data_IF_841567446093
#
_entry.id   IF_841567446093
#
_cell.length_a   1.000
_cell.length_b   1.000
_cell.length_c   1.000
_cell.angle_alpha   90.00
_cell.angle_beta   90.00
_cell.angle_gamma   90.00
#
_symmetry.space_group_name_H-M   'P 1'
#
loop_
_entity.id
_entity.type
_entity.pdbx_description
1 polymer ?
#
# COMPACT_ATOMS: atom_id res chain seq x y z
N UNK A 1 11.67 -3.67 2.08
CA UNK A 1 10.31 -4.98 2.29
C UNK A 1 10.18 -6.09 1.10
N UNK A 2 10.33 -6.14 0.18
CA UNK A 2 10.37 -7.12 -0.94
C UNK A 2 11.49 -7.84 -0.70
N UNK A 3 12.91 -6.76 -0.82
CA UNK A 3 14.22 -7.08 -1.48
C UNK A 3 14.17 -8.00 -2.75
N UNK A 4 13.94 -7.90 -4.23
CA UNK A 4 14.05 -8.22 -5.08
C UNK A 4 15.64 -8.43 -5.31
N UNK A 5 16.75 -9.50 -4.72
CA UNK A 5 17.87 -9.30 -5.11
C UNK A 5 17.77 -10.19 -6.53
N UNK A 6 17.39 -11.50 -7.09
CA UNK A 6 17.38 -12.16 -7.41
C UNK A 6 15.95 -12.85 -7.78
N UNK A 7 16.12 -13.77 -9.03
CA UNK A 7 14.63 -14.11 -9.34
C UNK A 7 14.01 -13.67 -10.25
N UNK A 8 12.38 -14.11 -10.27
CA UNK A 8 11.49 -13.57 -11.26
C UNK A 8 10.83 -12.63 -10.10
N UNK A 9 10.65 -11.20 -10.47
CA UNK A 9 9.35 -10.14 -10.64
C UNK A 9 8.30 -10.32 -11.18
N UNK A 10 6.90 -10.16 -10.96
CA UNK A 10 5.98 -10.02 -11.45
C UNK A 10 5.09 -9.02 -11.20
N UNK A 11 4.37 -8.42 -12.41
CA UNK A 11 3.54 -7.28 -12.00
C UNK A 11 2.33 -7.47 -13.07
N UNK A 12 1.23 -7.94 -12.25
CA UNK A 12 -0.08 -8.64 -13.56
C UNK A 12 -0.73 -6.99 -13.93
N UNK A 13 -0.64 -5.91 -13.75
CA UNK A 13 -0.87 -4.32 -14.37
C UNK A 13 0.33 -3.87 -14.21
N UNK A 14 1.11 -4.01 -15.04
CA UNK A 14 2.60 -3.16 -15.21
C UNK A 14 2.44 -1.80 -15.31
N UNK A 15 1.44 -1.43 -15.78
CA UNK A 15 1.19 0.04 -16.50
C UNK A 15 2.15 0.33 -17.42
N UNK A 16 2.96 0.86 -17.36
CA UNK A 16 4.40 1.98 -18.01
C UNK A 16 5.81 1.13 -17.49
N UNK A 17 5.62 0.21 -17.16
CA UNK A 17 6.65 -0.93 -16.39
C UNK A 17 7.33 0.11 -15.28
N UNK A 18 6.72 0.89 -14.80
CA UNK A 18 7.39 1.86 -13.51
C UNK A 18 7.84 0.81 -12.26
N UNK A 19 7.57 0.43 -11.92
CA UNK A 19 7.68 -0.99 -10.65
C UNK A 19 8.68 -1.80 -11.15
N UNK A 20 8.96 -1.85 -12.14
CA UNK A 20 10.40 -2.66 -12.81
C UNK A 20 11.58 -2.04 -12.75
N UNK A 21 11.54 -0.74 -13.50
CA UNK A 21 12.27 0.30 -13.02
C UNK A 21 12.74 0.68 -11.97
N UNK A 22 11.86 0.93 -10.89
CA UNK A 22 12.44 0.70 -9.88
C UNK A 22 12.84 -0.48 -9.30
N UNK A 23 12.81 -1.20 -9.65
CA UNK A 23 13.09 -2.68 -8.99
C UNK A 23 14.49 -2.92 -9.59
N UNK A 24 14.83 -2.71 -10.10
CA UNK A 24 16.39 -2.30 -11.18
C UNK A 24 17.28 -1.62 -10.70
N UNK A 25 16.63 -0.28 -10.23
CA UNK A 25 17.49 0.58 -9.31
C UNK A 25 17.70 0.35 -8.22
N UNK A 26 16.86 -0.50 -7.63
CA UNK A 26 16.77 -1.06 -5.76
C UNK A 26 18.14 -2.21 -5.85
N UNK A 27 18.02 -3.12 -7.08
CA UNK A 27 18.96 -3.89 -6.85
C UNK A 27 20.37 -2.85 -7.47
N UNK A 28 20.61 -2.08 -8.31
CA UNK A 28 21.81 -1.69 -8.47
C UNK A 28 22.27 -0.71 -7.08
N UNK A 29 21.40 0.01 -6.41
CA UNK A 29 22.13 0.64 -5.01
C UNK A 29 22.10 -0.47 -3.59
N UNK A 30 21.89 -1.43 -4.12
CA UNK A 30 22.56 -2.93 -3.45
C UNK A 30 23.45 -3.93 -3.87
N UNK A 31 24.05 -2.99 -4.79
CA UNK A 31 25.08 -3.76 -5.22
C UNK A 31 24.94 -5.39 -6.41
N UNK A 32 23.69 -5.13 -6.57
CA UNK A 32 23.65 -6.32 -7.99
C UNK A 32 24.04 -5.28 -9.39
N UNK A 33 23.36 -5.97 -10.12
CA UNK A 33 23.43 -5.81 -11.59
C UNK A 33 22.61 -5.82 -12.39
N UNK A 34 22.28 -5.13 -13.31
CA UNK A 34 21.13 -5.40 -14.03
C UNK A 34 20.82 -6.68 -14.92
N UNK A 35 19.17 -7.07 -14.62
CA UNK A 35 19.59 -8.52 -15.32
C UNK A 35 19.72 -9.73 -14.12
N UNK A 36 19.93 -9.64 -12.83
CA UNK A 36 19.74 -10.68 -11.93
C UNK A 36 18.52 -10.60 -11.67
N UNK A 37 17.27 -10.08 -12.00
CA UNK A 37 15.66 -10.24 -11.95
C UNK A 37 15.81 -10.61 -13.45
N UNK A 38 14.80 -11.86 -13.42
CA UNK A 38 13.95 -12.09 -14.83
C UNK A 38 12.29 -10.76 -14.65
N UNK A 39 12.42 -10.49 -15.25
CA UNK A 39 11.07 -9.60 -15.61
C UNK A 39 9.73 -10.29 -15.78
N UNK A 40 8.29 -10.16 -15.32
CA UNK A 40 7.51 -10.34 -16.05
C UNK A 40 6.54 -9.70 -16.14
N UNK A 41 5.56 -9.40 -17.15
CA UNK A 41 4.64 -8.46 -16.31
C UNK A 41 3.23 -8.78 -17.58
N UNK A 42 2.21 -7.72 -17.58
CA UNK A 42 1.10 -8.19 -18.54
C UNK A 42 0.19 -6.29 -18.11
N UNK A 43 -0.16 -6.02 -19.35
CA UNK A 43 -0.98 -5.04 -19.46
C UNK A 43 -2.00 -5.12 -20.58
N UNK A 44 -3.03 -4.50 -20.21
CA UNK A 44 -4.42 -4.95 -20.58
C UNK A 44 -4.45 -3.47 -22.16
N UNK A 45 -4.12 -2.52 -21.56
CA UNK A 45 -3.87 -1.45 -22.82
C UNK A 45 -2.74 -1.71 -23.36
N UNK A 46 -3.16 -1.36 -25.03
CA UNK A 46 -2.21 -1.61 -25.97
C UNK A 46 -1.21 -0.78 -26.00
N UNK A 47 -1.68 0.66 -25.70
CA UNK A 47 -0.86 1.78 -25.51
C UNK A 47 0.20 1.80 -24.72
N UNK A 48 -0.18 1.38 -23.24
CA UNK A 48 0.46 1.66 -22.22
C UNK A 48 1.34 0.37 -22.04
N UNK A 49 0.76 -0.74 -22.58
CA UNK A 49 2.10 -2.41 -22.91
C UNK A 49 2.66 -1.86 -23.92
N UNK A 50 2.85 -0.98 -25.12
CA UNK A 50 4.10 -0.32 -25.84
C UNK A 50 4.67 0.18 -24.98
N UNK A 51 4.18 1.28 -24.62
CA UNK A 51 5.00 2.55 -23.17
C UNK A 51 5.89 1.61 -22.49
N UNK A 52 5.36 0.52 -22.11
CA UNK A 52 6.10 -0.36 -20.82
C UNK A 52 7.34 -1.14 -21.61
N UNK A 53 6.87 -1.72 -22.44
CA UNK A 53 8.21 -1.71 -23.91
C UNK A 53 9.31 -1.26 -24.14
N UNK A 54 8.47 -0.19 -24.65
CA UNK A 54 9.82 0.75 -24.87
C UNK A 54 10.30 1.22 -23.47
N UNK A 55 10.15 2.01 -22.57
CA UNK A 55 10.51 1.92 -21.27
C UNK A 55 11.90 1.41 -20.67
N UNK A 56 11.22 -0.14 -20.47
CA UNK A 56 12.10 -0.84 -20.62
C UNK A 56 13.48 -1.49 -21.59
N UNK A 57 13.44 -1.25 -22.82
CA UNK A 57 14.02 -1.92 -24.02
C UNK A 57 15.19 -0.43 -23.74
N UNK A 58 14.92 0.81 -23.49
CA UNK A 58 15.54 1.96 -23.57
C UNK A 58 16.51 1.42 -22.44
N UNK A 59 16.01 1.09 -21.15
CA UNK A 59 16.93 1.24 -20.30
C UNK A 59 17.93 -0.16 -20.21
N UNK A 60 17.78 -0.87 -21.55
CA UNK A 60 18.64 -1.95 -21.65
C UNK A 60 17.61 -3.44 -20.26
N UNK A 61 16.76 -3.25 -20.09
CA UNK A 61 16.37 -4.17 -19.59
C UNK A 61 15.53 -5.28 -20.15
N UNK A 62 15.83 -6.30 -19.43
CA UNK A 62 14.91 -7.73 -20.46
C UNK A 62 13.48 -7.73 -19.69
N UNK A 63 13.47 -8.35 -20.61
CA UNK A 63 11.62 -8.55 -19.82
C UNK A 63 11.05 -9.12 -20.95
N UNK A 64 9.55 -9.71 -19.74
CA UNK A 64 8.47 -10.57 -20.83
C UNK A 64 7.13 -9.67 -20.20
N UNK A 65 6.84 -9.11 -21.24
CA UNK A 65 5.04 -8.94 -20.51
C UNK A 65 4.17 -9.40 -21.71
N UNK A 66 4.62 -10.73 -22.16
CA UNK A 66 3.33 -11.54 -22.72
C UNK A 66 3.50 -10.96 -24.02
N UNK A 67 2.77 -12.18 -25.13
CA UNK A 67 2.52 -12.10 -26.70
C UNK A 67 2.09 -10.70 -27.18
N UNK A 68 1.21 -10.15 -26.44
CA UNK A 68 0.14 -9.22 -26.87
C UNK A 68 -0.32 -8.01 -25.57
N UNK A 69 -0.52 -7.05 -25.39
CA UNK A 69 -1.64 -6.63 -24.51
C UNK A 69 -3.10 -7.40 -24.25
N UNK A 70 -3.60 -7.68 -22.98
CA UNK A 70 -4.94 -8.34 -22.34
C UNK A 70 -4.66 -8.44 -20.70
N UNK A 71 -6.21 -8.37 -20.64
CA UNK A 71 -6.78 -8.60 -19.66
C UNK A 71 -6.27 -9.94 -18.56
N UNK A 72 -5.63 -9.60 -17.64
CA UNK A 72 -4.99 -10.33 -16.76
C UNK A 72 -5.78 -11.35 -16.18
N UNK A 73 -7.26 -11.23 -16.15
CA UNK A 73 -7.94 -12.22 -15.14
C UNK A 73 -8.36 -12.87 -16.42
N UNK A 74 -8.78 -12.34 -17.72
CA UNK A 74 -9.69 -13.39 -18.76
C UNK A 74 -8.36 -13.92 -19.68
N UNK A 75 -8.00 -13.53 -19.77
CA UNK A 75 -6.21 -13.78 -20.80
C UNK A 75 -5.33 -13.82 -20.05
N UNK A 76 -4.83 -14.73 -19.14
CA UNK A 76 -3.65 -14.88 -18.30
C UNK A 76 -2.46 -15.86 -19.21
N UNK A 77 -1.52 -14.62 -19.42
CA UNK A 77 -0.39 -15.14 -20.68
C UNK A 77 0.46 -16.11 -19.95
N UNK A 78 0.85 -15.47 -18.11
CA UNK A 78 1.97 -16.36 -17.51
C UNK A 78 1.74 -17.25 -16.15
N UNK A 79 0.46 -18.47 -16.94
CA UNK A 79 -0.31 -18.81 -16.32
C UNK A 79 0.53 -20.08 -15.53
N UNK A 80 1.62 -20.43 -16.09
CA UNK A 80 2.92 -21.68 -14.99
C UNK A 80 3.81 -21.11 -14.69
N UNK A 81 3.65 -19.31 -14.57
CA UNK A 81 4.77 -18.44 -14.15
C UNK A 81 4.75 -18.96 -12.47
N UNK A 82 5.51 -18.86 -11.60
CA UNK A 82 5.23 -18.99 -9.76
C UNK A 82 6.91 -17.85 -9.99
N UNK A 83 6.28 -16.94 -9.71
CA UNK A 83 7.55 -15.62 -9.23
C UNK A 83 7.94 -15.44 -7.97
N UNK A 84 9.27 -15.41 -7.81
CA UNK A 84 10.05 -15.05 -6.24
C UNK A 84 9.12 -13.79 -5.61
N UNK A 85 9.28 -12.75 -6.61
CA UNK A 85 8.45 -11.55 -5.96
C UNK A 85 7.55 -11.12 -7.19
N UNK A 86 5.96 -11.07 -6.58
CA UNK A 86 4.63 -9.93 -7.01
C UNK A 86 4.63 -8.63 -6.37
N UNK A 87 4.74 -7.22 -7.72
CA UNK A 87 4.33 -6.27 -6.56
C UNK A 87 3.53 -5.70 -8.09
N UNK A 88 2.63 -5.02 -6.97
CA UNK A 88 1.85 -4.33 -7.98
C UNK A 88 1.08 -3.47 -7.64
N UNK A 89 0.34 -2.46 -8.39
CA UNK A 89 -0.32 -1.42 -7.95
C UNK A 89 -1.51 -1.35 -9.00
N UNK A 90 -2.31 -2.35 -8.88
CA UNK A 90 -3.47 -2.48 -9.93
C UNK A 90 -4.59 -1.29 -9.70
N UNK A 91 -4.71 -1.06 -10.55
CA UNK A 91 -6.53 -0.05 -10.77
C UNK A 91 -7.66 0.32 -9.44
N UNK A 92 -8.01 0.72 -8.47
CA UNK A 92 -8.50 0.94 -7.50
C UNK A 92 -9.89 0.43 -7.48
N UNK A 93 -10.89 -0.45 -6.94
CA UNK A 93 -11.76 -0.75 -7.23
C UNK A 93 -12.44 -1.35 -8.16
N UNK A 94 -11.87 -1.43 -9.15
CA UNK A 94 -12.23 -2.13 -10.66
C UNK A 94 -13.76 -3.01 -10.59
N UNK A 95 -15.29 -2.49 -11.19
CA UNK A 95 -16.15 -2.75 -11.48
C UNK A 95 -16.65 -4.00 -12.71
N UNK A 96 -15.69 -3.71 -13.71
CA UNK A 96 -16.23 -4.30 -14.75
C UNK A 96 -15.26 -4.97 -15.44
N UNK A 97 -14.67 -5.92 -14.56
CA UNK A 97 -13.99 -7.09 -14.76
C UNK A 97 -14.07 -8.59 -14.92
N UNK A 98 -15.40 -8.71 -14.16
CA UNK A 98 -15.69 -10.35 -14.31
C UNK A 98 -16.51 -10.46 -15.27
N UNK A 99 -16.40 -12.00 -16.17
CA UNK A 99 -16.60 -12.45 -17.07
C UNK A 99 -17.10 -14.04 -16.38
N UNK A 100 -18.31 -14.62 -17.08
CA UNK A 100 -18.68 -15.92 -16.57
C UNK A 100 -17.71 -16.91 -16.92
N UNK A 101 -16.36 -16.78 -17.69
CA UNK A 101 -15.39 -17.86 -17.52
C UNK A 101 -14.82 -17.62 -16.46
N UNK A 102 -14.97 -16.85 -15.52
CA UNK A 102 -14.35 -16.84 -13.88
C UNK A 102 -15.01 -17.41 -13.57
N UNK A 103 -16.22 -18.21 -13.18
CA UNK A 103 -16.67 -18.90 -12.15
C UNK A 103 -16.24 -19.97 -12.13
N UNK A 104 -15.51 -20.92 -12.51
CA UNK A 104 -14.40 -22.23 -11.27
C UNK A 104 -13.22 -21.54 -12.09
N UNK A 105 -12.66 -20.62 -11.85
CA UNK A 105 -10.80 -20.23 -11.97
C UNK A 105 -10.43 -20.67 -10.70
N UNK A 106 -9.26 -21.42 -11.18
CA UNK A 106 -8.36 -22.20 -9.81
C UNK A 106 -7.50 -21.09 -9.34
N UNK A 107 -7.64 -19.95 -9.26
CA UNK A 107 -7.49 -18.48 -8.28
C UNK A 107 -7.94 -18.76 -7.54
N UNK A 108 -9.24 -18.80 -7.84
CA UNK A 108 -10.21 -18.21 -6.36
C UNK A 108 -10.56 -19.02 -5.28
N UNK A 109 -8.84 -19.54 -4.72
CA UNK A 109 -8.58 -20.27 -3.62
C UNK A 109 -9.60 -19.84 -1.95
N UNK A 110 -9.63 -19.17 -1.96
CA UNK A 110 -10.07 -18.15 -0.67
C UNK A 110 -11.55 -17.86 -1.12
N UNK A 111 -12.09 -18.00 -2.45
CA UNK A 111 -13.73 -17.87 -2.74
C UNK A 111 -13.94 -17.57 -3.69
N UNK A 112 -14.79 -17.09 -4.54
CA UNK A 112 -15.25 -16.41 -5.82
C UNK A 112 -15.32 -15.12 -4.92
N UNK A 113 -14.07 -13.73 -5.87
CA UNK A 113 -14.20 -12.47 -5.27
C UNK A 113 -15.67 -11.78 -6.12
N UNK A 114 -15.53 -10.86 -5.56
CA UNK A 114 -17.20 -10.33 -6.11
C UNK A 114 -17.61 -9.46 -7.16
N UNK A 115 -18.15 -9.67 -8.16
CA UNK A 115 -18.40 -9.08 -9.41
C UNK A 115 -17.76 -7.54 -9.57
N UNK A 116 -19.06 -6.75 -8.84
CA UNK A 116 -18.69 -5.02 -8.58
C UNK A 116 -17.20 -4.79 -8.39
N UNK A 117 -15.96 -5.29 -7.52
CA UNK A 117 -14.77 -5.07 -7.15
C UNK A 117 -13.49 -6.57 -7.19
N UNK A 118 -12.91 -5.63 -7.56
CA UNK A 118 -11.59 -6.68 -8.48
C UNK A 118 -10.75 -6.78 -6.58
N UNK A 119 -10.99 -6.06 -6.09
CA UNK A 119 -9.43 -6.16 -5.39
C UNK A 119 -9.18 -7.46 -3.89
N UNK A 120 -10.01 -8.15 -4.52
CA UNK A 120 -10.30 -9.50 -4.13
C UNK A 120 -9.69 -10.12 -5.30
N UNK A 121 -10.27 -10.39 -6.40
CA UNK A 121 -9.23 -10.95 -7.40
C UNK A 121 -7.81 -10.68 -7.47
N UNK A 122 -7.33 -9.50 -7.57
CA UNK A 122 -5.87 -8.96 -7.51
C UNK A 122 -5.20 -10.13 -6.58
N UNK A 123 -6.28 -9.67 -5.41
CA UNK A 123 -4.84 -10.55 -4.21
C UNK A 123 -5.11 -12.17 -4.47
N UNK A 124 -5.90 -12.77 -4.96
CA UNK A 124 -5.69 -13.78 -5.50
C UNK A 124 -4.90 -14.93 -6.15
N UNK A 125 -5.34 -13.38 -7.17
CA UNK A 125 -4.04 -13.44 -8.47
C UNK A 125 -2.28 -13.95 -8.39
N UNK A 126 -1.94 -12.47 -7.54
CA UNK A 126 -0.81 -12.40 -7.05
C UNK A 126 -0.41 -13.47 -6.44
N UNK A 127 -1.03 -14.25 -5.45
CA UNK A 127 -0.89 -15.60 -4.26
C UNK A 127 -0.41 -16.96 -5.38
N UNK A 128 -1.77 -16.69 -6.28
CA UNK A 128 -1.35 -17.82 -7.48
C UNK A 128 -0.26 -17.96 -8.29
N UNK A 129 0.32 -17.32 -8.59
CA UNK A 129 1.43 -16.49 -9.38
C UNK A 129 2.94 -16.56 -8.62
N UNK A 130 2.42 -16.61 -6.99
CA UNK A 130 3.96 -16.34 -5.81
C UNK A 130 4.02 -18.10 -5.55
N UNK A 131 5.54 -18.18 -6.38
CA UNK A 131 6.10 -19.25 -5.67
C UNK A 131 5.97 -19.74 -4.01
N UNK A 132 6.17 -20.57 -3.48
CA UNK A 132 5.78 -21.10 -1.95
C UNK A 132 6.74 -20.32 -1.29
N UNK A 133 8.16 -20.17 -1.13
CA UNK A 133 9.14 -19.16 -0.61
C UNK A 133 8.78 -17.56 -1.43
N UNK A 134 7.83 -17.19 -2.03
CA UNK A 134 7.97 -15.86 -2.75
C UNK A 134 7.00 -15.31 -1.76
N UNK A 135 7.37 -13.67 -2.26
CA UNK A 135 6.71 -13.08 -1.21
C UNK A 135 5.87 -11.88 -2.38
N UNK A 136 4.37 -11.31 -1.71
CA UNK A 136 3.99 -10.93 -2.73
C UNK A 136 3.74 -8.88 -1.79
N UNK A 137 3.83 -7.65 -3.04
CA UNK A 137 3.40 -6.64 -2.45
C UNK A 137 2.29 -5.92 -3.22
N UNK A 138 0.95 -5.39 -2.79
CA UNK A 138 0.30 -5.08 -3.06
C UNK A 138 -0.68 -3.92 -2.79
N UNK A 139 -0.72 -2.77 -3.78
CA UNK A 139 -0.97 -1.38 -3.37
C UNK A 139 -3.14 -1.48 -3.51
N UNK A 140 -3.65 -1.22 -2.40
CA UNK A 140 -5.07 -1.13 -2.45
C UNK A 140 -5.59 -0.17 -1.68
N UNK A 141 -6.27 0.57 -2.45
CA UNK A 141 -7.24 1.54 -1.53
C UNK A 141 -7.84 1.36 0.27
N UNK A 142 -7.91 1.99 0.83
CA UNK A 142 -7.93 1.40 2.49
C UNK A 142 -9.19 0.91 2.39
N UNK A 143 -10.33 0.47 1.96
CA UNK A 143 -11.80 0.09 2.14
C UNK A 143 -11.42 -1.49 1.96
N UNK A 144 -10.10 -1.87 1.26
CA UNK A 144 -9.80 -3.51 0.83
C UNK A 144 -9.48 -3.76 2.65
N UNK A 145 -8.82 -3.08 3.59
CA UNK A 145 -8.57 -3.57 4.96
C UNK A 145 -9.96 -4.06 5.64
N UNK A 146 -11.23 -3.22 5.52
CA UNK A 146 -12.21 -3.62 6.31
C UNK A 146 -13.28 -4.13 5.48
N UNK A 147 -13.93 -3.81 4.22
CA UNK A 147 -15.17 -3.82 3.45
C UNK A 147 -15.57 -5.54 3.76
N UNK A 148 -16.97 -5.13 4.06
CA UNK A 148 -17.53 -6.65 4.29
C UNK A 148 -18.61 -6.45 2.97
N UNK A 149 -18.63 -6.40 2.40
CA UNK A 149 -19.62 -6.17 0.93
C UNK A 149 -19.62 -7.29 0.38
N UNK A 150 -20.48 -8.01 0.20
CA UNK A 150 -20.34 -9.12 -1.05
C UNK A 150 -19.78 -10.12 0.12
N UNK A 151 -18.89 -11.05 -0.83
CA UNK A 151 -18.35 -12.08 -0.68
C UNK A 151 -16.37 -11.27 0.27
N UNK A 152 -16.65 -10.00 0.23
CA UNK A 152 -14.72 -9.66 0.41
C UNK A 152 -14.33 -9.94 2.08
N UNK A 153 -15.73 -9.67 2.86
CA UNK A 153 -15.36 -10.41 4.58
C UNK A 153 -15.09 -11.62 4.39
N UNK A 154 -15.71 -12.23 3.89
CA UNK A 154 -15.33 -13.87 3.61
C UNK A 154 -13.79 -14.46 3.27
N UNK A 155 -14.01 -13.66 2.08
CA UNK A 155 -12.14 -14.16 1.67
C UNK A 155 -11.32 -13.86 2.46
N UNK A 156 -11.61 -12.51 2.52
CA UNK A 156 -10.44 -11.83 3.64
C UNK A 156 -10.10 -12.39 5.00
N UNK A 157 -10.97 -13.09 5.26
CA UNK A 157 -11.55 -14.16 6.45
C UNK A 157 -10.97 -15.44 6.08
N UNK A 158 -10.64 -16.24 4.91
CA UNK A 158 -10.48 -17.26 4.44
C UNK A 158 -8.73 -16.85 4.73
N UNK A 159 -8.19 -15.80 3.52
CA UNK A 159 -6.72 -15.51 3.26
C UNK A 159 -5.86 -15.36 5.14
N UNK A 160 -7.01 -14.79 5.77
CA UNK A 160 -6.23 -14.49 7.28
C UNK A 160 -6.30 -15.81 8.09
N UNK A 161 -7.38 -16.65 7.85
CA UNK A 161 -7.09 -18.01 8.82
C UNK A 161 -6.18 -18.88 7.49
N UNK A 162 -5.97 -18.58 6.85
CA UNK A 162 -4.67 -19.80 5.70
C UNK A 162 -3.52 -18.89 5.99
N UNK A 163 -3.23 -18.19 6.98
CA UNK A 163 -1.99 -17.33 7.37
C UNK A 163 -0.91 -16.56 6.29
N UNK A 164 -1.99 -16.67 5.11
CA UNK A 164 -1.00 -15.80 3.62
C UNK A 164 -1.06 -14.32 4.10
N UNK A 165 -1.47 -13.52 5.10
CA UNK A 165 -1.57 -12.18 5.33
C UNK A 165 -0.64 -12.23 6.13
N UNK A 166 0.61 -11.40 5.68
CA UNK A 166 2.07 -11.03 6.56
C UNK A 166 2.40 -9.93 7.19
N UNK A 167 2.05 -8.42 6.50
CA UNK A 167 2.25 -7.29 6.98
C UNK A 167 1.23 -6.12 6.13
N UNK A 168 0.51 -5.24 6.75
CA UNK A 168 -0.34 -4.73 6.80
C UNK A 168 0.28 -3.31 6.81
N UNK A 169 0.12 -2.35 5.96
CA UNK A 169 0.46 -0.95 6.39
C UNK A 169 -0.35 0.30 5.84
N UNK A 170 -0.79 0.62 6.74
CA UNK A 170 -1.59 2.14 6.41
C UNK A 170 -0.75 3.42 6.11
N UNK A 171 -1.55 3.67 4.96
CA UNK A 171 -0.20 4.78 4.21
C UNK A 171 -0.95 6.34 4.27
N UNK A 172 -0.66 7.31 4.50
CA UNK A 172 -0.78 8.94 4.24
C UNK A 172 -1.87 8.78 3.10
N UNK A 173 -2.94 9.92 3.60
CA UNK A 173 -3.58 10.32 2.06
C UNK A 173 -2.31 10.85 0.99
N UNK A 174 -2.86 11.44 0.03
CA UNK A 174 -2.37 12.53 -0.73
C UNK A 174 -0.96 11.86 -1.16
N UNK A 175 -0.89 10.54 -1.31
CA UNK A 175 0.23 9.83 -1.87
C UNK A 175 0.85 9.93 -3.32
N UNK A 176 -0.73 9.75 -3.80
CA UNK A 176 -0.31 9.78 -5.38
C UNK A 176 -1.16 11.19 -6.04
N UNK A 177 -0.41 11.65 -7.27
CA UNK A 177 -0.77 12.61 -7.22
C UNK A 177 -2.10 13.21 -8.88
N UNK A 178 -2.59 11.60 -9.17
CA UNK A 178 -4.21 11.88 -9.91
C UNK A 178 -5.09 11.24 -8.36
N UNK A 179 -5.09 10.99 -7.21
CA UNK A 179 -5.83 10.88 -6.51
C UNK A 179 -5.38 11.37 -5.18
N UNK A 180 -6.64 11.64 -4.29
CA UNK A 180 -6.22 11.96 -2.90
C UNK A 180 -7.05 10.61 -2.01
N UNK A 181 -6.85 9.58 -2.69
CA UNK A 181 -7.29 8.38 -1.78
C UNK A 181 -6.51 7.42 -0.86
N UNK A 182 -6.82 7.25 0.16
CA UNK A 182 -6.01 7.00 1.44
C UNK A 182 -5.54 5.82 0.78
N UNK A 183 -4.31 4.97 0.90
CA UNK A 183 -3.64 3.50 0.17
C UNK A 183 -3.54 2.84 1.35
N UNK A 184 -3.32 1.48 1.43
CA UNK A 184 -2.48 0.26 2.32
C UNK A 184 -1.90 -0.51 1.42
N UNK A 185 -0.39 -0.90 2.24
CA UNK A 185 0.03 -1.95 1.58
C UNK A 185 -0.46 -3.29 1.97
N UNK A 186 -0.93 -4.60 1.31
CA UNK A 186 -0.92 -5.57 1.79
C UNK A 186 0.38 -6.80 1.11
N UNK A 187 1.41 -6.97 1.93
CA UNK A 187 1.97 -8.08 1.95
C UNK A 187 1.15 -9.23 2.16
N UNK A 188 1.70 -10.38 1.13
CA UNK A 188 1.27 -11.76 1.31
C UNK A 188 2.66 -12.60 1.40
N UNK A 189 2.49 -13.80 1.75
CA UNK A 189 3.28 -15.22 1.37
C UNK A 189 2.37 -16.37 1.37
N UNK A 190 3.12 -17.06 0.80
CA UNK A 190 2.50 -18.69 1.07
C UNK A 190 2.76 -19.45 2.30
N UNK A 191 3.34 -19.47 2.87
CA UNK A 191 4.72 -19.66 4.29
C UNK A 191 5.16 -19.12 4.65
N UNK A 192 4.40 -18.47 5.98
CA UNK A 192 5.52 -17.59 6.88
C UNK A 192 6.25 -19.02 7.52
N UNK A 193 7.75 -18.38 7.39
CA UNK A 193 9.03 -19.27 8.11
C UNK A 193 9.58 -19.08 9.38
N UNK A 194 8.84 -17.34 9.78
CA UNK A 194 9.05 -17.01 10.92
C UNK A 194 7.56 -16.14 11.21
N UNK A 195 7.35 -16.18 12.37
CA UNK A 195 5.93 -15.70 13.04
C UNK A 195 4.83 -16.32 12.86
N UNK A 196 4.95 -17.51 12.32
CA UNK A 196 3.50 -18.37 11.72
C UNK A 196 2.25 -17.87 12.98
N UNK A 197 0.75 -17.56 12.43
CA UNK A 197 -0.02 -17.14 13.43
C UNK A 197 -0.02 -15.88 13.87
N UNK A 198 0.76 -14.98 13.05
CA UNK A 198 1.03 -13.41 12.99
C UNK A 198 1.07 -12.50 12.12
N UNK A 199 0.26 -11.27 12.13
CA UNK A 199 0.27 -10.25 11.43
C UNK A 199 1.31 -8.95 11.73
N UNK A 200 2.22 -8.23 11.11
CA UNK A 200 2.04 -7.47 11.75
C UNK A 200 1.71 -6.01 11.02
N UNK A 201 1.25 -5.13 11.63
CA UNK A 201 0.64 -3.99 11.82
C UNK A 201 1.48 -2.54 11.84
N UNK A 202 1.48 -1.77 10.59
CA UNK A 202 2.19 -0.23 10.46
C UNK A 202 0.99 0.46 10.74
N UNK A 203 0.64 1.42 11.15
CA UNK A 203 -0.11 2.88 10.81
C UNK A 203 1.31 4.37 10.40
N UNK A 204 1.28 3.94 9.47
CA UNK A 204 2.44 5.02 8.53
C UNK A 204 1.69 6.34 8.24
N UNK A 205 0.15 6.78 8.47
CA UNK A 205 -0.80 7.40 8.35
C UNK A 205 -0.41 9.00 8.55
N UNK A 206 0.78 9.14 9.49
CA UNK A 206 0.97 10.17 10.61
C UNK A 206 2.87 10.40 9.37
N UNK A 207 3.54 9.75 8.81
CA UNK A 207 4.23 10.05 8.10
C UNK A 207 4.31 10.64 6.73
N UNK A 208 6.01 11.19 6.59
CA UNK A 208 5.56 12.04 4.98
C UNK A 208 5.47 13.70 5.63
N UNK A 209 5.85 14.28 4.79
CA UNK A 209 6.17 15.75 4.69
C UNK A 209 4.79 16.77 3.67
N UNK A 210 4.37 17.40 4.48
CA UNK A 210 3.69 18.62 3.16
C UNK A 210 4.22 19.10 1.87
N UNK A 211 4.67 18.59 0.57
CA UNK A 211 5.56 19.26 -0.48
C UNK A 211 4.10 20.36 -1.17
N UNK A 212 2.85 20.04 -0.62
CA UNK A 212 2.18 21.08 -1.13
C UNK A 212 0.75 20.98 -0.36
N UNK A 213 -0.28 21.99 -0.73
CA UNK A 213 -1.62 21.88 -0.08
C UNK A 213 -2.42 20.38 0.21
N UNK A 214 -2.19 19.77 -1.31
CA UNK A 214 -2.39 18.46 -2.13
C UNK A 214 -1.79 17.28 -2.05
N UNK A 215 -0.71 17.40 -1.76
CA UNK A 215 0.48 16.66 -1.77
C UNK A 215 1.78 16.24 -0.22
N UNK A 216 1.14 14.58 -0.12
CA UNK A 216 2.34 14.09 0.96
C UNK A 216 3.56 13.85 0.34
N UNK A 217 4.49 13.70 0.45
CA UNK A 217 5.40 13.11 0.02
C UNK A 217 6.51 12.33 1.42
N UNK A 218 6.54 11.06 1.29
CA UNK A 218 7.41 9.87 2.33
C UNK A 218 8.74 10.51 2.30
N UNK A 219 9.05 10.15 2.95
CA UNK A 219 10.88 11.18 3.04
C UNK A 219 11.48 9.29 2.80
N UNK A 220 12.96 9.58 2.96
CA UNK A 220 13.98 7.82 2.92
C UNK A 220 13.72 7.32 4.06
N UNK A 221 14.03 8.37 5.43
CA UNK A 221 13.93 7.56 6.61
C UNK A 221 12.53 7.32 7.21
N UNK A 222 11.69 7.78 6.02
CA UNK A 222 10.00 7.47 6.75
C UNK A 222 9.81 6.22 5.59
N UNK A 223 10.39 5.74 5.09
CA UNK A 223 10.40 4.22 3.75
C UNK A 223 11.34 3.39 4.96
N UNK A 224 12.85 4.10 5.73
CA UNK A 224 13.58 3.26 5.68
C UNK A 224 13.04 2.76 7.05
N UNK A 225 12.29 3.42 8.07
CA UNK A 225 11.42 3.10 9.50
C UNK A 225 10.65 2.50 9.21
N UNK A 226 9.59 1.93 7.98
CA UNK A 226 8.96 1.37 7.86
C UNK A 226 9.55 -0.02 7.52
N UNK A 227 10.31 -0.21 6.72
CA UNK A 227 11.17 -1.54 6.28
C UNK A 227 11.99 -2.17 6.81
N UNK A 228 12.84 -1.06 7.77
CA UNK A 228 13.27 -1.75 8.95
C UNK A 228 12.79 -2.16 10.00
N UNK A 229 11.42 -2.20 10.49
CA UNK A 229 10.58 -2.24 11.12
C UNK A 229 10.27 -3.55 10.72
N UNK A 230 9.50 -4.07 9.50
CA UNK A 230 9.47 -5.17 9.24
C UNK A 230 10.74 -6.23 9.26
N UNK A 231 11.70 -5.86 8.64
CA UNK A 231 13.11 -6.24 8.71
C UNK A 231 13.31 -6.93 10.08
N UNK A 232 13.53 -6.56 10.71
CA UNK A 232 14.05 -6.55 12.60
C UNK A 232 11.93 -7.34 12.81
N UNK A 233 10.92 -7.90 12.84
CA UNK A 233 10.06 -8.31 12.85
C UNK A 233 10.20 -10.09 12.06
N UNK A 234 10.70 -9.99 10.62
CA UNK A 234 11.10 -11.04 9.95
C UNK A 234 12.15 -11.93 10.78
N UNK A 235 13.28 -11.40 11.05
CA UNK A 235 14.86 -11.43 12.01
C UNK A 235 15.17 -11.97 10.66
N UNK A 236 15.18 -10.69 9.69
CA UNK A 236 16.49 -11.12 8.71
C UNK A 236 17.03 -9.46 8.69
N UNK A 237 17.93 -8.92 7.84
CA UNK A 237 19.09 -7.78 7.87
C UNK A 237 17.97 -7.50 6.73
N UNK A 238 17.80 -5.88 6.58
CA UNK A 238 17.45 -5.24 5.71
C UNK A 238 18.48 -4.98 4.23
N UNK A 239 19.64 -5.39 4.73
CA UNK A 239 20.32 -5.54 3.92
C UNK A 239 21.96 -6.59 4.17
N UNK A 240 22.78 -6.84 2.94
CA UNK A 240 23.38 -8.01 3.34
C UNK A 240 24.62 -7.73 4.11
N UNK A 241 24.53 -8.34 5.07
CA UNK A 241 25.64 -8.14 6.69
C UNK A 241 25.08 -6.97 7.48
N UNK A 242 24.06 -6.54 7.29
CA UNK A 242 22.55 -5.46 7.95
C UNK A 242 22.65 -6.00 9.56
N UNK A 243 22.68 -5.37 10.49
CA UNK A 243 22.53 -6.10 11.74
C UNK A 243 20.81 -5.95 12.10
N UNK A 244 20.36 -7.23 13.24
CA UNK A 244 19.36 -7.17 13.38
C UNK A 244 19.13 -6.84 14.25
N UNK A 245 18.12 -5.96 14.81
CA UNK A 245 17.43 -5.48 15.90
C UNK A 245 16.45 -6.23 16.35
N UNK A 246 15.94 -6.46 17.41
CA UNK A 246 14.92 -7.02 18.43
C UNK A 246 14.14 -6.45 17.57
N UNK A 247 12.77 -6.72 17.31
CA UNK A 247 11.60 -6.35 17.14
C UNK A 247 10.48 -5.84 18.42
N UNK A 248 10.23 -4.95 18.79
CA UNK A 248 9.13 -4.56 19.78
C UNK A 248 8.22 -3.88 19.14
N UNK A 249 6.81 -3.71 19.72
CA UNK A 249 6.01 -3.03 19.30
C UNK A 249 5.88 -1.84 19.91
N UNK A 250 5.43 -0.90 18.94
CA UNK A 250 5.83 0.93 19.17
C UNK A 250 4.15 1.00 18.98
N UNK A 251 3.33 1.84 20.32
CA UNK A 251 2.53 2.38 20.15
C UNK A 251 2.31 3.23 19.51
N UNK A 252 1.26 3.63 18.65
CA UNK A 252 0.38 4.40 17.66
C UNK A 252 1.63 4.33 16.42
N UNK A 253 2.67 3.27 16.08
CA UNK A 253 3.12 2.89 15.29
C UNK A 253 2.77 1.72 14.55
N UNK A 254 3.71 0.71 15.26
CA UNK A 254 3.17 -0.88 14.66
C UNK A 254 3.23 -1.72 16.02
N UNK A 255 2.35 -3.30 15.38
CA UNK A 255 1.99 -4.43 16.89
C UNK A 255 2.55 -5.57 15.93
N UNK A 256 2.51 -6.49 16.23
CA UNK A 256 2.52 -7.85 16.09
C UNK A 256 1.11 -8.69 16.69
N UNK A 257 0.60 -9.06 16.00
CA UNK A 257 -1.36 -9.35 16.35
C UNK A 257 -1.42 -10.69 16.03
N UNK A 258 -1.97 -11.64 17.04
CA UNK A 258 -2.21 -13.11 16.29
C UNK A 258 -3.45 -13.11 15.64
N UNK A 259 -3.10 -13.84 15.13
CA UNK A 259 -4.42 -14.50 14.40
C UNK A 259 -6.18 -14.39 14.96
N UNK A 260 -5.89 -14.96 16.27
CA UNK A 260 -6.88 -15.18 17.22
C UNK A 260 -7.46 -13.66 17.67
N UNK A 261 -6.59 -12.71 17.60
CA UNK A 261 -7.04 -11.46 18.51
C UNK A 261 -7.64 -10.83 17.08
N UNK A 262 -7.14 -10.90 15.49
CA UNK A 262 -7.72 -10.48 14.11
C UNK A 262 -9.20 -11.24 14.59
N UNK A 263 -9.80 -12.55 14.71
CA UNK A 263 -10.77 -12.85 14.46
C UNK A 263 -11.74 -11.90 15.65
N UNK A 264 -11.33 -11.83 16.71
CA UNK A 264 -11.96 -10.88 17.68
C UNK A 264 -12.15 -9.65 17.59
N UNK A 265 -11.64 -8.92 16.55
CA UNK A 265 -11.99 -7.70 15.79
C UNK A 265 -13.12 -7.87 14.39
N UNK A 266 -13.02 -9.36 14.36
CA UNK A 266 -14.10 -9.29 12.86
C UNK A 266 -13.04 -9.41 11.35
N UNK A 267 -12.18 -10.00 11.39
CA UNK A 267 -11.11 -9.93 10.62
C UNK A 267 -10.95 -9.29 9.96
N UNK A 268 -11.05 -7.80 10.35
CA UNK A 268 -10.80 -6.77 10.37
C UNK A 268 -9.31 -6.27 10.37
N UNK A 269 -8.30 -5.20 9.04
CA UNK A 269 -6.58 -5.25 8.74
C UNK A 269 -6.35 -3.96 8.68
N UNK A 270 -7.88 -3.22 9.76
CA UNK A 270 -7.15 -1.98 9.35
C UNK A 270 -6.00 -1.70 10.75
N UNK A 271 -4.32 -1.17 10.16
CA UNK A 271 -3.78 -1.09 11.61
C UNK A 271 -3.93 0.04 12.68
N UNK A 272 -4.75 0.90 12.66
CA UNK A 272 -5.09 2.09 13.46
C UNK A 272 -6.21 1.51 14.50
N UNK A 273 -6.53 0.31 14.34
CA UNK A 273 -7.43 -0.37 15.40
C UNK A 273 -6.42 -1.52 16.51
N UNK A 274 -5.30 -1.87 15.98
CA UNK A 274 -4.21 -2.89 16.72
C UNK A 274 -2.76 -2.21 17.24
N UNK A 275 -2.51 -0.88 16.83
CA UNK A 275 -1.42 -0.52 17.13
C UNK A 275 -1.49 0.75 18.47
N UNK A 276 -2.72 0.68 18.99
CA UNK A 276 -2.72 1.44 19.71
C UNK A 276 -2.85 3.43 19.67
N UNK A 277 -2.98 4.09 20.89
CA UNK A 277 -2.72 5.56 20.72
C UNK A 277 -1.21 5.49 21.44
N UNK A 278 -0.42 6.61 20.46
CA UNK A 278 0.70 6.87 21.24
C UNK A 278 0.38 7.59 22.69
N UNK A 279 1.79 7.02 23.25
CA UNK A 279 1.30 7.75 24.44
C UNK A 279 1.64 9.53 24.84
N UNK A 280 0.70 9.75 24.71
CA UNK A 280 0.65 11.60 24.95
C UNK A 280 1.34 11.91 26.19
N UNK A 281 2.65 12.31 25.88
CA UNK A 281 3.29 12.91 27.17
C UNK A 281 1.66 13.75 27.87
N UNK A 282 1.89 13.84 29.01
CA UNK A 282 1.09 14.58 29.55
C UNK A 282 0.91 15.98 29.79
N UNK A 283 0.83 16.66 28.95
CA UNK A 283 0.80 17.99 28.78
C UNK A 283 0.28 18.40 30.23
N UNK A 284 1.49 18.52 31.03
CA UNK A 284 1.68 19.28 32.71
C UNK A 284 0.32 20.41 32.41
N UNK A 285 0.31 21.79 31.68
CA UNK A 285 -0.42 22.23 31.70
C UNK A 285 -1.99 22.16 32.28
N UNK A 286 -2.27 22.46 33.31
CA UNK A 286 -4.02 22.65 33.67
C UNK A 286 -4.77 22.50 32.44
N UNK A 287 -5.81 21.91 32.44
CA UNK A 287 -6.84 22.01 31.56
C UNK A 287 -7.71 23.40 30.77
N UNK A 288 -7.12 24.04 32.23
CA UNK A 288 -8.16 25.47 32.65
C UNK A 288 -7.22 26.32 31.66
N UNK A 289 -5.75 26.24 31.99
CA UNK A 289 -5.04 27.09 31.43
C UNK A 289 -4.91 26.69 30.02
N UNK A 290 -4.71 25.98 29.72
CA UNK A 290 -5.20 25.53 27.92
C UNK A 290 -6.59 26.08 27.77
N UNK A 291 -7.19 25.95 28.15
CA UNK A 291 -8.63 26.25 27.37
C UNK A 291 -8.47 27.89 27.73
N UNK A 292 -8.13 28.73 28.45
CA UNK A 292 -7.97 29.93 28.89
C UNK A 292 -6.99 30.62 27.65
N UNK A 293 -6.10 30.41 27.49
CA UNK A 293 -5.09 30.21 26.01
C UNK A 293 -5.70 30.44 24.36
N UNK A 294 -6.41 29.27 24.98
CA UNK A 294 -6.71 28.73 23.34
C UNK A 294 -8.22 29.57 22.71
N UNK A 295 -8.92 29.96 24.19
CA UNK A 295 -9.74 30.94 23.64
C UNK A 295 -9.31 32.44 23.70
N UNK A 296 -8.46 32.94 24.29
CA UNK A 296 -8.38 34.13 23.77
C UNK A 296 -7.39 34.00 22.25
N UNK A 297 -6.55 33.01 22.37
CA UNK A 297 -6.26 32.80 20.93
C UNK A 297 -7.28 33.04 19.79
N UNK A 298 -8.48 32.03 19.75
CA UNK A 298 -9.67 32.51 19.05
C UNK A 298 -10.44 33.69 18.72
N UNK A 299 -10.39 34.55 20.03
CA UNK A 299 -10.78 35.79 20.19
C UNK A 299 -10.31 36.81 19.51
N UNK A 300 -8.34 36.77 19.58
CA UNK A 300 -7.99 37.72 18.26
C UNK A 300 -8.03 37.24 17.13
N UNK A 301 -8.26 35.83 16.55
CA UNK A 301 -8.14 35.16 15.70
C UNK A 301 -9.85 35.71 14.71
N UNK A 302 -10.48 35.78 15.65
CA UNK A 302 -12.42 36.63 15.37
C UNK A 302 -12.19 37.64 15.25
N UNK A 303 -11.34 38.39 15.83
CA UNK A 303 -11.25 39.93 15.88
C UNK A 303 -10.49 40.31 14.42
N UNK A 304 -8.80 39.64 14.17
CA UNK A 304 -8.68 40.07 12.61
C UNK A 304 -9.58 39.49 11.88
N UNK A 305 -10.50 38.31 11.67
CA UNK A 305 -10.92 37.99 10.33
C UNK A 305 -12.27 39.26 10.38
N UNK A 306 -12.74 39.45 11.68
CA UNK A 306 -13.82 41.02 11.43
C UNK A 306 -13.15 42.02 10.52
N UNK A 307 -11.83 42.27 11.19
CA UNK A 307 -11.12 43.54 10.71
C UNK A 307 -11.26 43.38 8.92
N UNK A 308 -10.36 42.00 8.58
CA UNK A 308 -10.48 41.59 7.39
C UNK A 308 -11.57 41.33 6.52
N UNK A 309 -12.18 41.59 7.03
CA UNK A 309 -14.07 41.00 6.33
C UNK A 309 -13.99 42.72 6.28
N UNK A 310 -14.48 44.18 6.78
CA UNK A 310 -14.13 45.49 6.77
C UNK A 310 -13.30 45.93 5.59
N UNK A 311 -11.95 45.33 5.82
CA UNK A 311 -11.32 45.61 4.73
C UNK A 311 -11.34 45.58 3.37
N UNK A 312 -12.04 44.22 3.00
CA UNK A 312 -12.76 43.49 1.66
C UNK A 312 -13.67 44.35 1.36
N UNK A 313 -14.87 44.45 2.18
CA UNK A 313 -15.87 45.69 1.89
C UNK A 313 -15.89 46.46 1.81
N UNK A 314 -14.87 47.18 2.39
CA UNK A 314 -14.14 48.42 1.90
C UNK A 314 -13.91 48.54 0.37
N UNK A 315 -12.72 47.84 0.42
CA UNK A 315 -11.79 47.77 -1.24
C UNK A 315 -12.97 46.93 -2.23
N UNK A 316 -14.07 46.82 -1.89
CA UNK A 316 -14.96 46.19 -2.71
C UNK A 316 -15.73 47.08 -3.17
N UNK A 317 -16.39 47.72 -2.21
CA UNK A 317 -16.93 49.08 -2.24
C UNK A 317 -16.43 50.32 -3.29
N UNK A 318 -15.31 50.32 -3.01
CA UNK A 318 -14.20 51.41 -3.87
C UNK A 318 -14.10 51.16 -5.52
N UNK A 319 -14.78 50.04 -5.46
CA UNK A 319 -14.39 49.22 -6.81
C UNK A 319 -16.32 49.07 -7.95
N UNK A 320 -16.75 49.63 -6.68
CA UNK A 320 -18.48 49.63 -7.06
C UNK A 320 -18.63 48.68 -6.66
N UNK A 321 -18.61 47.49 -5.74
CA UNK A 321 -19.47 46.22 -5.75
C UNK A 321 -19.56 46.43 -4.18
N UNK A 322 -20.85 46.42 -3.46
CA UNK A 322 -21.24 46.03 -2.74
C UNK A 322 -21.93 44.59 -2.40
N UNK A 323 -21.64 43.90 -1.09
CA UNK A 323 -22.23 42.95 -0.85
C UNK A 323 -22.28 42.54 1.11
#
# INVERSE_FOLDING_TARGET
MLNPHHGKVYDPCCGSGGMFVQSEKFIEAHGGKLGDVSIYGQESNPTTWRLAAMNLAIRGIDFNLGKEPGDTFVRNQHSDLRADFVLANPPFNVSDWWHGSLDSDPRWVYGSPPAGNANYAWLQHMLFHLKFSGRAGIVLANGSMSSSQNSEGDIRRAMIEADVVEVMVALPGQLFFNTQIPACLWFLVKQKTKRPGEVLFIDARKLGTNISRVQIELLDSDIERIAQTVANWRGVPLDEGGEIAEYTDVAGFCRSVTLAEIAKHGHVLTPGRYVGAEAVEDDDEAFADKMQNLTALLGEQLTKGAELDQMIRHKLGGLGYEF
#
